data_IF_810445467966
#
_entry.id   IF_810445467966
#
_cell.length_a   1.000
_cell.length_b   1.000
_cell.length_c   1.000
_cell.angle_alpha   90.00
_cell.angle_beta   90.00
_cell.angle_gamma   90.00
#
_symmetry.space_group_name_H-M   'P 1'
#
loop_
_entity.id
_entity.type
_entity.pdbx_description
1 polymer ?
#
# COMPACT_ATOMS: atom_id res chain seq x y z
N UNK A 1 20.41 5.04 13.65
CA UNK A 1 20.78 3.80 13.71
C UNK A 1 20.10 2.85 13.35
N UNK A 2 20.02 1.74 12.06
CA UNK A 2 19.68 0.87 11.55
C UNK A 2 19.40 -0.22 12.35
N UNK A 3 18.37 -0.85 12.87
CA UNK A 3 18.50 -2.53 13.93
C UNK A 3 17.95 -3.62 12.70
N UNK A 4 19.35 -4.41 12.59
CA UNK A 4 18.61 -5.77 11.62
C UNK A 4 18.13 -6.66 12.90
N UNK A 5 17.38 -7.42 13.41
CA UNK A 5 16.82 -8.13 14.25
C UNK A 5 17.42 -9.24 14.53
N UNK A 6 17.35 -9.62 12.90
CA UNK A 6 17.84 -10.82 12.66
C UNK A 6 17.94 -11.11 11.22
N UNK A 7 18.43 -12.66 10.93
CA UNK A 7 19.04 -12.68 10.02
C UNK A 7 17.54 -12.83 8.36
N UNK A 8 16.61 -13.45 9.30
CA UNK A 8 15.30 -13.63 8.53
C UNK A 8 14.17 -13.08 9.79
N UNK A 9 13.00 -12.76 9.06
CA UNK A 9 12.07 -11.99 9.90
C UNK A 9 11.60 -13.24 11.36
N UNK A 10 11.92 -12.54 11.95
CA UNK A 10 11.13 -12.81 13.88
C UNK A 10 10.71 -12.15 14.27
N UNK A 11 9.15 -12.21 14.75
CA UNK A 11 8.35 -11.05 15.61
C UNK A 11 8.91 -10.97 16.81
N UNK A 12 9.61 -11.60 18.06
CA UNK A 12 9.71 -12.15 18.91
C UNK A 12 11.14 -11.11 18.70
N UNK A 13 12.18 -11.44 17.85
CA UNK A 13 13.72 -10.68 17.52
C UNK A 13 13.30 -9.32 17.81
N UNK A 14 12.24 -8.38 16.58
CA UNK A 14 11.73 -7.70 16.18
C UNK A 14 11.56 -6.58 17.62
N UNK A 15 10.59 -7.45 18.04
CA UNK A 15 9.93 -6.85 19.18
C UNK A 15 11.40 -6.46 20.16
N UNK A 16 12.12 -7.48 20.95
CA UNK A 16 13.22 -7.66 22.09
C UNK A 16 14.46 -6.64 21.33
N UNK A 17 14.27 -5.91 19.67
CA UNK A 17 15.05 -4.85 19.41
C UNK A 17 14.38 -3.79 19.20
N UNK A 18 13.41 -3.77 19.56
CA UNK A 18 12.98 -2.20 19.83
C UNK A 18 12.80 -1.72 21.45
N UNK A 19 12.47 -2.96 22.14
CA UNK A 19 12.93 -2.46 23.65
C UNK A 19 14.20 -2.72 23.91
N UNK A 20 15.14 -3.06 23.44
CA UNK A 20 16.58 -3.00 23.83
C UNK A 20 17.24 -1.69 23.00
N UNK A 21 17.12 -1.81 21.94
CA UNK A 21 17.61 -0.54 21.24
C UNK A 21 16.98 0.66 21.01
N UNK A 22 15.53 0.98 22.03
CA UNK A 22 14.65 1.85 21.62
C UNK A 22 14.51 2.73 20.10
N UNK A 23 13.69 1.74 19.27
CA UNK A 23 13.93 1.60 18.01
C UNK A 23 12.56 2.85 18.02
N UNK A 24 12.60 3.87 17.53
CA UNK A 24 11.48 4.94 17.46
C UNK A 24 10.65 4.85 16.01
N UNK A 25 11.03 4.44 15.04
CA UNK A 25 10.81 4.00 13.29
C UNK A 25 10.78 2.43 13.20
N UNK A 26 9.41 2.01 12.86
CA UNK A 26 9.26 0.72 12.44
C UNK A 26 8.76 0.23 11.04
N UNK A 27 9.53 0.58 9.98
CA UNK A 27 9.29 -0.08 8.69
C UNK A 27 8.55 -1.07 8.43
N UNK A 28 7.44 -1.51 8.17
CA UNK A 28 6.44 -2.63 8.01
C UNK A 28 5.67 -2.61 6.59
N UNK A 29 4.64 -4.21 6.96
CA UNK A 29 3.95 -5.19 6.14
C UNK A 29 3.12 -5.19 6.65
N UNK A 30 1.37 -5.05 6.62
CA UNK A 30 0.75 -5.78 7.33
C UNK A 30 0.50 -6.65 7.72
N UNK A 31 1.14 -7.66 7.19
CA UNK A 31 1.53 -9.33 7.62
C UNK A 31 2.52 -9.49 8.46
N UNK A 32 3.58 -8.49 8.52
CA UNK A 32 4.62 -8.71 9.61
C UNK A 32 3.63 -8.07 10.94
N UNK A 33 3.13 -6.73 11.22
CA UNK A 33 2.48 -6.53 12.03
C UNK A 33 1.33 -7.64 12.61
N UNK A 34 0.70 -8.25 12.07
CA UNK A 34 -0.06 -9.01 12.15
C UNK A 34 0.29 -10.42 13.07
N UNK A 35 1.72 -10.30 12.42
CA UNK A 35 2.56 -11.51 13.40
C UNK A 35 3.31 -11.37 14.54
N UNK A 36 3.71 -10.40 14.21
CA UNK A 36 4.35 -9.38 15.52
C UNK A 36 2.87 -9.28 16.83
N UNK A 37 1.92 -8.75 16.37
CA UNK A 37 0.45 -8.78 17.17
C UNK A 37 0.36 -9.90 17.39
N UNK A 38 0.81 -11.35 17.30
CA UNK A 38 0.12 -12.26 17.48
C UNK A 38 1.17 -13.24 18.25
N UNK A 39 2.34 -12.59 18.85
CA UNK A 39 3.29 -13.29 19.48
C UNK A 39 2.68 -12.74 21.17
N UNK A 40 3.12 -14.01 21.49
CA UNK A 40 2.13 -14.28 22.85
C UNK A 40 2.98 -13.18 23.70
N UNK A 41 3.61 -13.03 23.94
CA UNK A 41 4.71 -11.61 25.07
C UNK A 41 4.79 -10.72 24.13
N UNK A 42 3.77 -10.25 23.45
CA UNK A 42 3.87 -8.55 22.49
C UNK A 42 3.22 -7.64 23.90
N UNK A 43 2.53 -8.07 24.77
CA UNK A 43 1.96 -7.51 25.73
C UNK A 43 2.82 -7.19 26.57
N UNK A 44 4.16 -7.92 26.80
CA UNK A 44 5.25 -7.50 28.11
C UNK A 44 6.46 -6.93 27.86
N UNK A 45 6.25 -6.89 26.06
CA UNK A 45 7.76 -5.96 25.66
C UNK A 45 7.61 -4.65 26.04
N UNK A 46 8.30 -3.69 26.58
CA UNK A 46 8.50 -1.93 26.21
C UNK A 46 8.85 -1.90 25.00
N UNK A 47 7.40 -1.44 24.32
CA UNK A 47 7.08 -0.20 23.11
C UNK A 47 6.86 0.73 23.15
N UNK A 48 7.22 1.24 24.14
CA UNK A 48 6.75 2.81 24.14
C UNK A 48 7.92 3.49 23.38
N UNK A 49 8.93 3.31 23.42
CA UNK A 49 9.81 3.80 22.14
C UNK A 49 9.21 4.24 21.03
N UNK A 50 8.33 3.57 20.45
CA UNK A 50 7.67 3.36 18.87
C UNK A 50 7.15 4.97 18.87
N UNK A 51 7.47 5.33 17.96
CA UNK A 51 6.97 6.81 17.62
C UNK A 51 6.01 7.11 16.07
N UNK A 52 6.34 6.07 15.37
CA UNK A 52 5.88 5.35 13.70
C UNK A 52 6.00 4.13 13.25
N UNK A 53 4.97 3.77 13.27
CA UNK A 53 4.61 2.27 12.30
C UNK A 53 4.45 2.68 11.02
N UNK A 54 5.74 2.52 9.76
CA UNK A 54 5.18 2.49 8.17
C UNK A 54 4.62 1.09 7.99
N UNK A 55 3.80 1.39 6.88
CA UNK A 55 3.12 0.58 6.36
C UNK A 55 3.19 0.64 4.48
N UNK A 56 3.19 -0.13 4.20
CA UNK A 56 3.31 -0.44 2.39
C UNK A 56 3.08 -1.59 2.31
N UNK A 57 4.00 -1.52 0.67
CA UNK A 57 3.74 -2.48 -0.54
C UNK A 57 2.51 -3.38 -0.91
N UNK A 58 1.60 -3.49 0.31
CA UNK A 58 0.13 -4.01 -0.61
C UNK A 58 -0.81 -3.10 0.20
N UNK A 59 -2.13 -3.75 0.06
CA UNK A 59 -3.48 -3.38 0.80
C UNK A 59 -3.38 -2.86 2.25
N UNK A 60 -3.41 -1.98 2.58
CA UNK A 60 -3.36 -1.63 4.06
C UNK A 60 -4.97 -1.20 4.23
N UNK A 61 -5.43 -2.10 5.07
CA UNK A 61 -6.46 -2.37 6.03
C UNK A 61 -7.17 -1.82 7.40
N UNK A 62 -8.15 -1.56 7.11
CA UNK A 62 -8.44 -0.18 8.91
C UNK A 62 -7.89 -1.39 10.13
N UNK A 63 -8.22 -2.54 9.82
CA UNK A 63 -7.80 -3.55 10.99
C UNK A 63 -6.06 -3.64 11.11
N UNK A 64 -5.24 -3.49 10.08
CA UNK A 64 -3.88 -3.53 9.91
C UNK A 64 -3.70 -1.84 11.06
N UNK A 65 -4.05 -0.44 11.25
CA UNK A 65 -4.21 0.64 11.89
C UNK A 65 -4.52 -0.09 13.49
N UNK A 66 -5.62 -0.71 13.53
CA UNK A 66 -5.92 -0.89 14.46
C UNK A 66 -5.16 -2.10 15.39
N UNK A 67 -4.37 -2.91 15.16
CA UNK A 67 -3.48 -3.63 15.16
C UNK A 67 -1.99 -3.02 15.99
N UNK A 68 -1.86 -2.10 14.94
CA UNK A 68 -0.21 -1.38 15.71
C UNK A 68 -1.01 -0.83 16.90
N UNK A 69 -2.35 0.17 16.73
CA UNK A 69 -2.33 0.87 17.98
C UNK A 69 -2.52 -0.22 18.67
N UNK A 70 -3.50 -1.23 18.92
CA UNK A 70 -3.40 -1.90 19.83
C UNK A 70 -2.70 -2.78 20.64
N UNK A 71 -1.75 -3.47 19.74
CA UNK A 71 -0.80 -4.57 19.96
C UNK A 71 0.42 -3.96 19.77
N UNK A 72 0.88 -3.25 19.39
CA UNK A 72 2.28 -2.19 19.27
C UNK A 72 2.16 -1.19 20.06
N UNK A 73 1.09 -0.55 20.52
CA UNK A 73 0.87 0.64 21.15
C UNK A 73 1.22 1.99 20.60
N UNK A 74 1.51 1.86 19.73
CA UNK A 74 1.73 2.91 18.45
C UNK A 74 1.12 3.96 18.23
N UNK A 75 1.12 5.12 18.31
CA UNK A 75 -0.55 6.13 18.01
C UNK A 75 -0.32 6.73 16.85
N UNK A 76 0.53 6.29 16.12
CA UNK A 76 0.98 6.82 14.49
C UNK A 76 1.47 5.70 13.68
N UNK A 77 0.49 5.75 12.62
CA UNK A 77 0.68 4.79 11.83
C UNK A 77 0.91 5.43 10.11
N UNK A 78 1.97 5.35 9.15
CA UNK A 78 2.10 6.34 7.85
C UNK A 78 1.90 4.95 6.92
N UNK A 79 1.05 5.26 6.01
CA UNK A 79 0.72 4.70 4.66
C UNK A 79 1.60 4.91 3.42
N UNK A 80 2.10 3.88 3.06
CA UNK A 80 3.17 4.60 1.85
C UNK A 80 2.56 3.76 0.24
N UNK A 81 2.98 4.49 -0.47
CA UNK A 81 2.73 4.01 -1.91
C UNK A 81 4.16 4.10 -2.48
N UNK A 82 4.63 3.09 -3.24
CA UNK A 82 5.61 3.11 -3.59
C UNK A 82 6.35 2.13 -4.88
N UNK A 83 7.27 1.53 -5.74
CA UNK A 83 6.97 0.70 -6.24
C UNK A 83 8.79 0.63 -6.24
N UNK A 84 9.80 -0.41 -6.78
CA UNK A 84 10.89 -0.60 -7.06
C UNK A 84 11.82 0.69 -8.21
N UNK A 85 10.70 1.18 -9.11
CA UNK A 85 10.62 1.98 -10.00
C UNK A 85 10.60 3.53 -9.71
N UNK A 86 10.19 3.54 -8.62
CA UNK A 86 10.15 4.94 -7.81
C UNK A 86 9.72 4.86 -6.15
N UNK A 87 10.93 5.08 -5.00
CA UNK A 87 10.88 4.91 -3.71
C UNK A 87 10.69 6.34 -2.90
N UNK A 88 10.35 7.08 -2.12
CA UNK A 88 8.70 6.63 -1.89
C UNK A 88 8.18 7.62 -2.79
N UNK A 89 6.87 7.28 -3.38
CA UNK A 89 5.81 8.22 -4.23
C UNK A 89 4.93 8.91 -3.65
N UNK A 90 4.24 8.32 -2.62
CA UNK A 90 3.56 9.55 -1.55
C UNK A 90 2.97 8.64 -0.39
N UNK A 91 2.84 9.20 0.96
CA UNK A 91 3.17 9.05 2.10
C UNK A 91 1.71 9.76 2.87
N UNK A 92 0.93 9.12 3.45
CA UNK A 92 0.05 9.47 4.81
C UNK A 92 0.48 9.25 6.11
N UNK A 93 0.18 10.31 6.71
CA UNK A 93 0.22 9.98 8.44
C UNK A 93 -0.70 10.02 8.92
N UNK A 94 -1.28 8.61 9.83
CA UNK A 94 -2.81 8.70 10.62
C UNK A 94 -2.56 8.23 12.06
N UNK A 95 -3.86 8.94 12.92
CA UNK A 95 -3.90 8.41 14.18
C UNK A 95 -4.33 6.47 14.10
N UNK A 96 -3.43 6.06 14.72
CA UNK A 96 -4.21 4.50 15.19
C UNK A 96 -5.33 4.75 16.44
N UNK A 97 -5.99 5.85 16.67
CA UNK A 97 -6.93 5.97 17.58
C UNK A 97 -8.61 5.96 16.84
N UNK A 98 -9.37 4.37 17.26
CA UNK A 98 -10.00 4.53 16.66
C UNK A 98 -11.33 5.66 16.67
N UNK A 99 -11.20 5.93 15.43
CA UNK A 99 -12.79 6.77 15.16
C UNK A 99 -12.17 8.50 14.23
N UNK A 100 -10.80 7.80 14.65
CA UNK A 100 -9.74 9.20 13.70
C UNK A 100 -9.31 8.55 12.44
N UNK A 101 -9.74 7.64 12.02
CA UNK A 101 -9.26 6.77 10.80
C UNK A 101 -9.13 7.60 9.52
N UNK A 102 -10.71 7.79 9.30
CA UNK A 102 -11.12 8.22 7.81
C UNK A 102 -10.91 6.99 6.61
N UNK A 103 -11.60 7.07 5.65
CA UNK A 103 -10.75 6.10 4.37
C UNK A 103 -9.07 6.39 4.51
N UNK A 104 -8.73 4.81 3.99
CA UNK A 104 -7.55 4.04 4.10
C UNK A 104 -6.83 5.12 2.62
N UNK A 105 -5.84 6.12 2.95
CA UNK A 105 -5.23 6.13 1.48
C UNK A 105 -3.65 6.37 1.74
N UNK A 106 -3.04 6.77 0.77
CA UNK A 106 -1.44 7.01 0.80
C UNK A 106 -0.86 8.34 0.82
N UNK A 107 -1.61 8.91 1.75
CA UNK A 107 -1.11 10.39 1.72
C UNK A 107 -0.92 11.23 0.27
N UNK A 108 -0.19 12.16 0.87
CA UNK A 108 0.41 13.70 -0.50
C UNK A 108 1.89 12.54 -1.16
N UNK A 109 1.46 13.49 -2.10
CA UNK A 109 2.86 12.93 -2.87
C UNK A 109 4.18 13.27 -2.36
N UNK A 110 5.58 12.84 -2.37
CA UNK A 110 6.45 13.17 -1.51
C UNK A 110 7.29 14.31 -2.21
N UNK A 111 7.66 14.89 -1.34
CA UNK A 111 8.96 15.66 -2.31
C UNK A 111 10.16 15.43 -3.46
N UNK A 112 10.05 16.18 -4.63
CA UNK A 112 10.80 15.58 -5.63
C UNK A 112 9.95 14.18 -6.02
N UNK A 113 8.89 13.77 -5.93
CA UNK A 113 8.03 13.10 -6.90
C UNK A 113 7.09 13.87 -7.53
N UNK A 114 6.75 13.22 -8.77
CA UNK A 114 5.26 13.70 -8.79
C UNK A 114 4.36 12.63 -9.47
N UNK A 115 3.12 12.71 -8.98
CA UNK A 115 1.82 12.08 -9.45
C UNK A 115 0.83 12.73 -10.63
N UNK A 116 -0.04 12.04 -11.60
CA UNK A 116 -0.64 11.93 -12.18
C UNK A 116 -1.13 10.62 -12.26
N UNK A 117 -2.85 10.94 -12.51
CA UNK A 117 -4.14 9.97 -13.02
C UNK A 117 -4.10 10.19 -14.23
N UNK A 118 -3.82 8.87 -15.18
CA UNK A 118 -4.15 9.06 -16.91
C UNK A 118 -5.35 8.44 -16.71
N UNK A 119 -5.96 8.38 -17.86
CA UNK A 119 -6.69 7.08 -18.60
C UNK A 119 -6.04 6.16 -19.17
N UNK A 120 -6.44 4.98 -18.69
CA UNK A 120 -5.23 3.56 -19.75
C UNK A 120 -5.23 3.87 -20.97
N UNK A 121 -6.46 4.11 -21.90
CA UNK A 121 -7.00 3.87 -23.22
C UNK A 121 -6.16 5.03 -24.16
N UNK A 122 -6.45 6.22 -23.58
CA UNK A 122 -5.68 7.74 -24.56
C UNK A 122 -4.48 8.08 -23.58
N UNK A 123 -4.31 7.45 -22.32
CA UNK A 123 -3.05 8.30 -21.83
C UNK A 123 -3.21 9.43 -21.56
N UNK A 124 -4.16 9.95 -21.22
CA UNK A 124 -4.51 11.39 -21.27
C UNK A 124 -4.91 11.99 -19.38
N UNK A 125 -3.95 12.70 -19.22
CA UNK A 125 -4.57 13.36 -17.57
C UNK A 125 -6.24 13.13 -17.38
N UNK A 126 -6.93 12.65 -15.75
CA UNK A 126 -8.15 12.35 -15.70
C UNK A 126 -8.58 13.62 -14.81
N UNK A 127 -9.82 13.85 -14.42
CA UNK A 127 -10.16 15.11 -13.24
C UNK A 127 -9.51 14.53 -12.41
N UNK A 128 -9.69 15.06 -10.87
CA UNK A 128 -9.82 15.05 -9.67
C UNK A 128 -10.81 13.89 -9.07
N UNK A 129 -10.85 12.96 -8.47
CA UNK A 129 -11.83 11.86 -7.99
C UNK A 129 -12.48 11.02 -9.25
N UNK A 130 -11.74 10.96 -10.56
CA UNK A 130 -11.62 10.11 -10.79
C UNK A 130 -10.72 8.99 -11.23
N UNK A 131 -11.24 7.65 -11.57
CA UNK A 131 -10.17 6.30 -11.36
C UNK A 131 -9.35 6.40 -12.64
N UNK A 132 -7.90 6.37 -12.84
CA UNK A 132 -7.37 6.04 -13.89
C UNK A 132 -6.00 5.22 -13.65
N UNK A 133 -4.54 5.19 -14.13
CA UNK A 133 -3.55 4.82 -13.75
C UNK A 133 -2.48 6.24 -13.29
N UNK A 134 -2.12 5.40 -12.47
CA UNK A 134 -1.25 5.98 -11.66
C UNK A 134 0.14 6.09 -12.49
N UNK A 135 0.63 7.29 -13.23
CA UNK A 135 1.68 7.96 -13.77
C UNK A 135 2.22 8.48 -12.67
N UNK A 136 3.77 8.01 -12.12
CA UNK A 136 4.73 8.88 -11.16
C UNK A 136 5.81 8.85 -12.16
N UNK A 137 6.60 10.32 -11.71
CA UNK A 137 7.64 10.60 -12.26
C UNK A 137 8.88 11.52 -11.25
N UNK A 138 9.54 12.39 -11.21
CA UNK A 138 10.38 13.20 -10.52
C UNK A 138 11.78 12.65 -10.34
N UNK A 139 12.89 12.91 -9.43
CA UNK A 139 14.32 12.95 -9.53
C UNK A 139 14.38 11.32 -8.71
N UNK A 140 13.32 10.67 -8.08
CA UNK A 140 13.27 9.45 -7.52
C UNK A 140 12.82 8.23 -8.27
N UNK A 141 12.43 8.18 -10.00
CA UNK A 141 12.00 7.67 -10.60
C UNK A 141 13.37 7.39 -11.40
N UNK A 142 13.11 6.06 -11.47
CA UNK A 142 13.85 5.00 -12.41
C UNK A 142 14.53 5.93 -14.18
N UNK A 143 15.13 5.70 -15.03
CA UNK A 143 15.40 6.03 -16.38
C UNK A 143 14.72 5.39 -17.01
N UNK A 144 14.83 4.10 -16.35
CA UNK A 144 14.52 2.48 -16.98
C UNK A 144 15.44 1.70 -16.77
N UNK A 145 14.91 0.53 -17.02
CA UNK A 145 15.74 -1.03 -16.41
C UNK A 145 17.09 -1.22 -17.60
N UNK A 146 17.83 -2.28 -16.61
CA UNK A 146 19.14 -2.54 -17.30
C UNK A 146 18.39 -3.33 -18.79
N UNK A 147 19.27 -3.18 -19.85
CA UNK A 147 18.80 -4.29 -20.77
C UNK A 147 17.62 -3.60 -21.81
N UNK A 148 16.83 -2.76 -21.22
CA UNK A 148 15.71 -1.90 -21.92
C UNK A 148 14.50 -2.62 -21.49
N UNK A 149 14.51 -3.76 -20.80
CA UNK A 149 12.78 -4.62 -20.50
C UNK A 149 12.17 -3.47 -20.47
N UNK A 150 10.97 -3.33 -20.83
CA UNK A 150 9.69 -2.51 -20.70
C UNK A 150 9.57 -1.22 -20.75
N UNK A 151 10.54 -0.97 -22.12
CA UNK A 151 10.69 0.26 -22.10
C UNK A 151 9.79 1.47 -22.32
N UNK A 152 8.41 0.82 -22.90
CA UNK A 152 7.29 1.36 -23.25
C UNK A 152 6.10 1.70 -22.08
N UNK A 153 7.13 1.32 -20.74
CA UNK A 153 6.67 1.75 -19.99
C UNK A 153 7.23 3.16 -18.83
N UNK A 154 8.01 3.67 -20.12
CA UNK A 154 8.99 5.05 -19.57
C UNK A 154 8.76 6.10 -20.69
N UNK A 155 7.89 6.95 -19.92
CA UNK A 155 7.98 8.04 -21.15
C UNK A 155 8.04 9.27 -21.13
N UNK A 156 8.27 10.77 -21.86
CA UNK A 156 8.08 11.70 -21.91
C UNK A 156 6.92 12.54 -22.05
N UNK A 157 6.67 13.64 -21.41
CA UNK A 157 5.88 14.29 -21.78
C UNK A 157 6.38 15.38 -22.82
N UNK A 158 5.33 16.24 -23.01
CA UNK A 158 5.60 17.63 -24.13
C UNK A 158 6.58 18.55 -23.35
N UNK A 159 6.52 18.69 -22.16
CA UNK A 159 7.92 19.27 -21.57
C UNK A 159 9.14 18.80 -21.21
N UNK A 160 9.64 17.66 -21.33
CA UNK A 160 10.51 16.47 -21.74
C UNK A 160 10.41 15.64 -20.28
N UNK A 161 9.41 15.60 -18.95
CA UNK A 161 9.66 15.17 -18.24
C UNK A 161 9.27 13.99 -18.29
N UNK A 162 10.18 12.81 -17.41
CA UNK A 162 10.10 11.62 -17.33
C UNK A 162 8.94 11.19 -16.95
N UNK A 163 8.03 10.27 -17.05
CA UNK A 163 6.97 9.48 -16.43
C UNK A 163 7.10 7.62 -16.35
N UNK A 164 6.78 7.15 -15.87
CA UNK A 164 6.62 5.72 -15.67
C UNK A 164 5.36 5.54 -15.41
N UNK A 165 4.58 4.38 -16.16
CA UNK A 165 3.81 3.98 -15.88
C UNK A 165 3.18 2.33 -15.44
N UNK A 166 2.94 2.94 -13.68
CA UNK A 166 2.65 2.05 -12.75
C UNK A 166 2.15 0.66 -13.32
N UNK A 167 0.97 0.51 -14.10
CA UNK A 167 -0.14 -0.15 -13.81
C UNK A 167 -1.04 -0.55 -12.96
N UNK A 168 -0.50 0.54 -12.56
CA UNK A 168 -1.75 0.31 -10.39
C UNK A 168 -2.81 1.27 -11.01
N UNK A 169 -3.86 1.12 -10.40
CA UNK A 169 -5.47 1.83 -10.60
C UNK A 169 -5.34 3.13 -9.15
N UNK A 170 -5.62 3.87 -9.32
CA UNK A 170 -5.63 4.94 -8.61
C UNK A 170 -6.61 6.22 -8.67
N UNK A 171 -7.29 6.65 -7.87
CA UNK A 171 -7.60 8.09 -7.43
C UNK A 171 -6.90 9.13 -6.96
N UNK A 172 -6.73 10.42 -7.85
CA UNK A 172 -6.33 11.54 -6.80
C UNK A 172 -7.71 12.41 -6.39
N UNK A 173 -7.49 12.15 -5.23
CA UNK A 173 -8.63 13.18 -4.27
C UNK A 173 -8.67 14.77 -4.52
N UNK A 174 -9.48 15.66 -4.31
CA UNK A 174 -9.73 16.62 -4.32
C UNK A 174 -8.94 18.01 -3.63
N UNK A 175 -8.66 16.90 -2.30
CA UNK A 175 -6.89 17.95 -1.76
C UNK A 175 -5.98 17.01 -1.49
N UNK A 176 -6.02 16.77 -2.94
CA UNK A 176 -4.49 16.69 -3.26
C UNK A 176 -3.86 14.76 -2.51
N UNK A 177 -4.70 14.17 -1.76
CA UNK A 177 -4.09 12.70 -1.62
C UNK A 177 -4.58 11.88 -2.34
N UNK A 178 -3.85 10.70 -2.43
CA UNK A 178 -3.49 9.67 -3.44
C UNK A 178 -3.82 8.31 -2.70
N UNK A 179 -5.00 7.78 -3.45
CA UNK A 179 -5.93 6.93 -3.23
C UNK A 179 -5.73 5.36 -3.82
N UNK A 180 -4.70 4.30 -4.02
CA UNK A 180 -4.36 3.21 -4.56
C UNK A 180 -5.28 2.37 -4.49
N UNK A 181 -6.38 1.89 -5.36
CA UNK A 181 -7.60 0.85 -5.91
C UNK A 181 -6.88 -0.52 -6.06
N UNK A 182 -5.78 -0.83 -6.73
CA UNK A 182 -5.29 -1.92 -7.02
C UNK A 182 -4.69 -1.91 -8.22
N UNK A 183 -4.42 -3.11 -8.95
CA UNK A 183 -3.71 -3.26 -10.14
C UNK A 183 -4.23 -3.43 -11.40
N UNK A 184 -4.39 -2.96 -12.24
CA UNK A 184 -5.04 -3.28 -13.46
C UNK A 184 -5.07 -4.74 -14.58
N UNK A 185 -4.32 -5.56 -14.21
CA UNK A 185 -4.16 -6.63 -14.19
C UNK A 185 -4.30 -7.53 -13.19
N UNK A 186 -4.44 -7.30 -12.06
CA UNK A 186 -5.26 -8.36 -10.79
C UNK A 186 -6.90 -7.79 -10.84
N UNK A 187 -7.50 -6.97 -12.01
CA UNK A 187 -8.68 -6.61 -11.59
C UNK A 187 -9.65 -8.39 -12.08
N UNK A 188 -10.24 -8.49 -11.38
CA UNK A 188 -11.29 -9.33 -11.72
C UNK A 188 -12.15 -8.83 -12.83
N UNK A 189 -12.92 -9.75 -13.88
CA UNK A 189 -13.10 -9.05 -15.16
C UNK A 189 -14.30 -10.02 -14.57
N UNK A 190 -15.74 -9.74 -14.53
CA UNK A 190 -16.85 -10.80 -14.48
C UNK A 190 -17.88 -10.08 -15.12
N UNK A 191 -18.41 -10.84 -16.06
CA UNK A 191 -19.41 -10.47 -16.69
C UNK A 191 -19.65 -8.95 -17.71
N UNK A 192 -18.27 -8.60 -17.73
CA UNK A 192 -18.09 -7.18 -18.28
C UNK A 192 -17.44 -6.32 -17.10
N UNK A 193 -17.95 -6.70 -16.41
CA UNK A 193 -17.30 -5.55 -14.52
C UNK A 193 -16.22 -5.51 -14.18
N UNK A 194 -15.67 -4.76 -14.20
CA UNK A 194 -13.99 -4.54 -13.50
C UNK A 194 -14.38 -4.67 -12.03
N UNK A 195 -13.89 -5.83 -11.06
CA UNK A 195 -13.96 -5.85 -9.58
C UNK A 195 -12.19 -6.18 -8.91
N UNK A 196 -12.37 -4.94 -8.33
CA UNK A 196 -11.27 -5.01 -7.65
C UNK A 196 -11.27 -5.95 -6.44
N UNK A 197 -10.11 -6.79 -6.51
CA UNK A 197 -9.98 -7.93 -5.57
C UNK A 197 -9.55 -7.25 -3.76
N UNK A 198 -9.25 -5.96 -3.85
CA UNK A 198 -8.99 -5.36 -2.41
C UNK A 198 -10.14 -4.30 -2.06
N UNK A 199 -11.20 -4.40 -2.76
CA UNK A 199 -12.50 -3.45 -2.67
C UNK A 199 -13.19 -4.80 -2.04
N UNK A 200 -13.12 -6.19 -2.61
CA UNK A 200 -13.92 -7.31 -1.63
C UNK A 200 -13.15 -7.40 -0.35
N UNK A 201 -11.80 -7.64 -0.57
CA UNK A 201 -11.24 -7.60 1.13
C UNK A 201 -11.62 -6.91 1.92
N UNK A 202 -11.65 -5.13 1.49
CA UNK A 202 -12.10 -4.38 2.42
C UNK A 202 -13.53 -4.77 2.94
N UNK A 203 -14.26 -5.08 2.37
CA UNK A 203 -15.78 -5.56 2.73
C UNK A 203 -15.47 -6.52 3.64
N UNK A 204 -15.19 -7.60 3.12
CA UNK A 204 -14.81 -8.78 3.68
C UNK A 204 -14.30 -8.89 4.98
N UNK A 205 -13.55 -7.84 5.41
CA UNK A 205 -12.98 -7.40 6.89
C UNK A 205 -14.23 -6.56 7.63
N UNK A 206 -14.70 -5.33 6.84
CA UNK A 206 -15.73 -4.43 7.82
C UNK A 206 -17.00 -5.31 8.40
N UNK A 207 -17.83 -6.09 6.83
CA UNK A 207 -18.80 -6.52 6.68
C UNK A 207 -19.14 -7.99 7.53
N UNK A 208 -17.75 -8.80 7.42
CA UNK A 208 -18.05 -10.30 7.82
C UNK A 208 -17.10 -10.46 9.08
N UNK A 209 -16.12 -9.67 9.07
CA UNK A 209 -15.08 -9.80 10.55
C UNK A 209 -14.15 -11.22 10.03
N UNK A 210 -14.21 -11.23 8.47
CA UNK A 210 -13.50 -12.41 8.29
C UNK A 210 -11.98 -11.73 7.95
N UNK A 211 -10.43 -12.28 8.09
CA UNK A 211 -9.50 -11.96 7.54
C UNK A 211 -9.27 -12.72 6.33
N UNK A 212 -9.12 -12.00 5.40
CA UNK A 212 -8.82 -13.17 3.99
C UNK A 212 -7.09 -12.87 4.14
N UNK A 213 -6.90 -14.28 2.85
CA UNK A 213 -5.24 -13.58 2.87
C UNK A 213 -5.09 -12.97 1.34
N UNK A 214 -6.22 -13.54 0.76
CA UNK A 214 -6.02 -12.63 -0.74
C UNK A 214 -7.56 -13.24 -1.19
N UNK A 215 -7.70 -12.03 -2.31
CA UNK A 215 -9.05 -12.57 -3.20
C UNK A 215 -8.14 -12.87 -4.74
N UNK A 216 -8.77 -13.63 -5.48
CA UNK A 216 -7.77 -14.22 -7.15
C UNK A 216 -9.25 -14.37 -7.73
N UNK A 217 -9.17 -13.86 -8.60
CA UNK A 217 -9.91 -14.68 -9.89
C UNK A 217 -9.53 -15.64 -10.06
N UNK A 218 -10.76 -16.67 -10.63
CA UNK A 218 -11.03 -17.84 -11.12
C UNK A 218 -11.39 -17.80 -12.40
N UNK A 219 -11.43 -18.61 -13.57
CA UNK A 219 -11.54 -18.92 -14.53
C UNK A 219 -12.97 -19.43 -14.52
N UNK A 220 -14.10 -18.71 -15.21
CA UNK A 220 -15.43 -18.90 -15.34
C UNK A 220 -16.06 -18.97 -16.56
N UNK A 221 -16.33 -20.34 -17.20
CA UNK A 221 -16.94 -20.58 -18.36
C UNK A 221 -18.11 -19.39 -19.01
N UNK A 222 -18.90 -19.17 -17.80
CA UNK A 222 -20.55 -18.58 -18.00
C UNK A 222 -19.99 -17.21 -17.23
N UNK A 223 -18.67 -16.40 -16.78
CA UNK A 223 -18.86 -15.23 -16.26
C UNK A 223 -17.28 -14.69 -16.61
N UNK A 224 -16.13 -15.39 -17.27
CA UNK A 224 -15.02 -15.00 -17.50
C UNK A 224 -14.41 -15.18 -16.16
N UNK A 225 -14.64 -14.58 -15.01
CA UNK A 225 -13.66 -14.91 -14.07
C UNK A 225 -14.69 -14.66 -12.74
N UNK A 226 -14.36 -15.19 -11.60
CA UNK A 226 -15.25 -15.37 -10.67
C UNK A 226 -13.90 -15.42 -9.37
N UNK A 227 -14.57 -13.93 -8.32
CA UNK A 227 -13.91 -14.08 -7.28
C UNK A 227 -13.34 -15.46 -6.55
N UNK A 228 -12.47 -15.24 -5.88
CA UNK A 228 -12.49 -16.49 -5.25
C UNK A 228 -11.44 -16.28 -3.52
N UNK A 229 -12.14 -16.38 -3.00
CA UNK A 229 -11.29 -16.10 -1.17
C UNK A 229 -10.74 -16.96 -0.57
N UNK A 230 -9.26 -16.74 -0.68
CA UNK A 230 -8.37 -17.81 0.06
C UNK A 230 -8.26 -16.86 1.85
N UNK A 231 -8.58 -17.52 2.46
CA UNK A 231 -8.80 -17.52 4.19
C UNK A 231 -7.64 -17.99 4.92
#
# INVERSE_FOLDING_TARGET
>A
ATIIPSASFSASASLRAVEEEGCTDLPSVPSIVSLMAAEEKVGEVDLSSLKVVELGATTILEEHRVLVGKALRCAVVTNGYAATEGVPISLGRFSTRSGEGGKIHTGTVCPGARVRICDVESGKVVQRGVAGEIHFGGEMCIKGYVGGTSAESFYKDEVGEGWFKSGDQGVMREDGTLEVVGRYKDLIIRGGENIAPAAIEAVMDVKLGISVSCIVGVKSEEAGEVPVAVL
#
